data_IF_450107052262
#
_entry.id   IF_450107052262
#
_cell.length_a   1.000
_cell.length_b   1.000
_cell.length_c   1.000
_cell.angle_alpha   90.00
_cell.angle_beta   90.00
_cell.angle_gamma   90.00
#
_symmetry.space_group_name_H-M   'P 1'
#
loop_
_entity.id
_entity.type
_entity.pdbx_description
1 polymer ?
#
# COMPACT_ATOMS: atom_id res chain seq x y z
N UNK A 1 -41.83 9.23 8.83
CA UNK A 1 -41.51 7.93 7.54
C UNK A 1 -39.81 8.10 8.29
N UNK A 2 -39.35 7.13 8.54
CA UNK A 2 -37.57 6.98 9.27
C UNK A 2 -37.10 6.74 7.83
N UNK A 3 -35.97 7.81 8.20
CA UNK A 3 -34.72 7.64 6.66
C UNK A 3 -33.80 6.88 6.95
N UNK A 4 -33.57 5.66 6.72
CA UNK A 4 -32.46 4.93 7.09
C UNK A 4 -31.42 5.44 6.06
N UNK A 5 -29.52 5.93 6.60
CA UNK A 5 -28.61 6.48 5.94
C UNK A 5 -28.10 5.19 4.94
N UNK A 6 -28.44 5.21 3.60
CA UNK A 6 -27.96 4.36 2.65
C UNK A 6 -26.50 4.60 3.34
N UNK A 7 -25.54 3.28 2.86
CA UNK A 7 -24.30 3.19 3.32
C UNK A 7 -23.98 3.61 2.47
N UNK A 8 -22.69 4.91 2.74
CA UNK A 8 -21.77 5.17 1.41
C UNK A 8 -21.73 4.59 0.42
N UNK A 9 -21.67 4.70 -1.27
CA UNK A 9 -21.58 3.88 -1.99
C UNK A 9 -19.60 3.31 -1.73
N UNK A 10 -19.82 2.18 -1.54
CA UNK A 10 -18.54 1.84 -1.71
C UNK A 10 -17.31 1.31 -2.55
N UNK A 11 -16.48 2.33 -2.59
CA UNK A 11 -15.72 2.98 -3.32
C UNK A 11 -15.19 2.24 -4.71
N UNK A 12 -15.67 2.51 -6.06
CA UNK A 12 -15.53 2.27 -6.85
C UNK A 12 -14.40 1.05 -7.29
N UNK A 13 -14.93 0.15 -8.38
CA UNK A 13 -14.17 -0.24 -9.15
C UNK A 13 -13.75 0.50 -10.51
N UNK A 14 -12.95 0.88 -10.09
CA UNK A 14 -12.07 2.19 -10.98
C UNK A 14 -10.77 1.45 -11.26
N UNK A 15 -10.60 0.91 -12.87
CA UNK A 15 -9.31 0.67 -13.08
C UNK A 15 -7.80 1.35 -12.05
N UNK A 16 -7.57 0.44 -11.06
CA UNK A 16 -6.34 0.99 -10.46
C UNK A 16 -5.56 1.19 -11.41
N UNK A 17 -4.61 2.14 -11.42
CA UNK A 17 -3.78 2.35 -12.12
C UNK A 17 -2.26 1.50 -11.27
N UNK A 18 -1.21 1.09 -12.10
CA UNK A 18 -0.45 0.55 -11.20
C UNK A 18 0.34 1.08 -10.00
N UNK A 19 0.53 2.42 -9.62
CA UNK A 19 0.59 3.18 -8.65
C UNK A 19 -0.37 2.48 -7.52
N UNK A 20 -2.14 2.65 -7.91
CA UNK A 20 -2.77 2.59 -6.83
C UNK A 20 -3.23 0.93 -6.69
N UNK A 21 -2.92 -0.37 -7.40
CA UNK A 21 -2.66 -1.23 -6.98
C UNK A 21 -0.96 -1.15 -6.02
N UNK A 22 -0.26 -1.04 -6.27
CA UNK A 22 1.15 -0.85 -5.26
C UNK A 22 1.01 -0.47 -3.96
N UNK A 23 0.09 1.03 -4.52
CA UNK A 23 -0.36 1.50 -2.59
C UNK A 23 -1.12 0.45 -2.52
N UNK A 24 -2.20 -0.33 -3.30
CA UNK A 24 -2.99 -1.27 -1.90
C UNK A 24 -2.38 -2.24 -1.55
N UNK A 25 -1.43 -3.14 -2.33
CA UNK A 25 -0.87 -4.17 -2.22
C UNK A 25 0.32 -3.73 -0.82
N UNK A 26 1.05 -2.74 -1.27
CA UNK A 26 2.39 -2.57 0.42
C UNK A 26 1.78 -2.02 1.35
N UNK A 27 0.61 -1.32 1.33
CA UNK A 27 -0.12 -1.00 2.52
C UNK A 27 -0.99 -2.25 3.24
N UNK A 28 -1.19 -3.56 2.79
CA UNK A 28 -1.53 -4.66 3.51
C UNK A 28 -0.54 -5.19 3.71
N UNK A 29 0.52 -5.71 2.74
CA UNK A 29 2.15 -6.34 3.89
C UNK A 29 2.35 -5.69 4.57
N UNK A 30 2.55 -4.18 4.46
CA UNK A 30 3.06 -3.78 5.60
C UNK A 30 1.91 -3.58 7.34
N UNK A 31 1.47 -3.40 6.77
CA UNK A 31 -0.21 -3.73 7.63
C UNK A 31 -0.05 -4.76 8.86
N UNK A 32 0.02 -6.05 7.21
CA UNK A 32 -0.34 -7.33 8.04
C UNK A 32 1.10 -7.70 8.66
N UNK A 33 2.30 -7.30 8.48
CA UNK A 33 3.52 -8.34 8.85
C UNK A 33 4.23 -7.55 9.52
N UNK A 34 4.22 -5.83 9.54
CA UNK A 34 4.98 -4.93 10.55
C UNK A 34 3.90 -3.91 11.42
N UNK A 35 2.76 -3.92 10.90
CA UNK A 35 1.65 -3.00 11.84
C UNK A 35 1.92 -1.71 11.47
N UNK A 36 2.51 -1.67 10.12
CA UNK A 36 2.62 -0.17 9.54
C UNK A 36 2.08 0.19 8.66
N UNK A 37 1.78 1.82 8.31
CA UNK A 37 0.61 2.11 7.23
C UNK A 37 2.39 2.36 6.08
N UNK A 38 1.21 2.75 5.15
CA UNK A 38 2.02 3.20 4.08
C UNK A 38 2.64 4.27 4.08
N UNK A 39 1.94 5.38 4.66
CA UNK A 39 2.19 6.51 4.98
C UNK A 39 3.57 6.76 6.31
N UNK A 40 3.67 5.80 6.74
CA UNK A 40 4.85 5.59 7.51
C UNK A 40 6.15 5.24 6.94
N UNK A 41 5.85 5.05 5.84
CA UNK A 41 6.70 4.47 4.61
C UNK A 41 6.87 5.36 3.24
N UNK A 42 8.33 5.72 3.13
CA UNK A 42 8.63 6.83 1.49
C UNK A 42 7.65 6.03 0.45
N UNK A 43 7.87 5.08 0.32
CA UNK A 43 6.74 3.90 -0.41
C UNK A 43 5.13 4.62 -0.45
N UNK A 44 4.59 5.82 0.33
CA UNK A 44 3.15 5.85 0.64
C UNK A 44 3.79 7.18 -0.55
N UNK A 45 4.59 7.89 -1.12
CA UNK A 45 4.43 8.77 -1.99
C UNK A 45 4.37 8.14 -3.36
N UNK A 46 3.87 8.72 -4.41
CA UNK A 46 3.29 8.23 -5.66
C UNK A 46 4.63 8.06 -6.51
N UNK A 47 5.37 9.18 -6.66
CA UNK A 47 6.72 9.51 -7.55
C UNK A 47 7.50 8.66 -6.95
N UNK A 48 7.71 7.66 -5.73
CA UNK A 48 8.64 6.99 -5.44
C UNK A 48 7.85 5.76 -5.63
N UNK A 49 6.82 5.05 -5.98
CA UNK A 49 6.14 4.03 -6.75
C UNK A 49 6.39 3.98 -8.17
N UNK A 50 5.97 5.24 -8.55
CA UNK A 50 6.08 5.17 -10.39
C UNK A 50 8.03 5.14 -10.29
N UNK A 51 8.64 5.24 -9.96
CA UNK A 51 9.91 5.14 -10.49
C UNK A 51 10.30 3.53 -9.58
N UNK A 52 10.14 2.91 -8.85
CA UNK A 52 9.97 1.51 -9.11
C UNK A 52 9.06 0.77 -9.99
N UNK A 53 8.23 1.04 -10.02
CA UNK A 53 7.70 0.59 -11.83
C UNK A 53 8.55 1.20 -13.14
N UNK A 54 8.51 2.08 -13.23
CA UNK A 54 9.81 2.54 -14.18
C UNK A 54 10.71 1.50 -14.08
N UNK A 55 11.45 1.70 -13.00
CA UNK A 55 12.69 0.43 -12.96
C UNK A 55 12.76 -0.66 -13.06
N UNK A 56 11.57 -1.55 -12.95
CA UNK A 56 11.12 -3.02 -13.35
C UNK A 56 11.08 -3.16 -12.34
N UNK A 57 11.31 -2.73 -10.69
CA UNK A 57 11.46 -3.40 -10.14
C UNK A 57 10.27 -3.96 -9.04
N UNK A 58 10.19 -5.24 -8.66
CA UNK A 58 9.31 -6.22 -7.90
C UNK A 58 8.64 -5.45 -6.65
N UNK A 59 7.65 -5.71 -6.34
CA UNK A 59 6.81 -5.51 -4.84
C UNK A 59 7.37 -5.86 -3.74
N UNK A 60 7.88 -6.64 -4.22
CA UNK A 60 8.92 -7.83 -3.22
C UNK A 60 10.20 -6.61 -2.99
N UNK A 61 10.98 -6.37 -3.98
CA UNK A 61 11.87 -5.97 -3.95
C UNK A 61 11.82 -4.29 -3.04
N UNK A 62 10.95 -4.10 -3.54
CA UNK A 62 10.56 -2.46 -2.77
C UNK A 62 10.33 -2.68 -1.58
N UNK A 63 9.40 -3.75 -0.43
CA UNK A 63 9.05 -3.92 0.43
C UNK A 63 10.72 -4.24 1.04
N UNK A 64 11.28 -4.78 0.37
CA UNK A 64 12.47 -5.64 1.10
C UNK A 64 13.69 -4.24 1.25
N UNK A 65 13.25 -3.47 0.11
CA UNK A 65 13.99 -2.09 0.43
C UNK A 65 13.31 -1.32 1.59
N UNK A 66 12.11 -1.15 1.64
CA UNK A 66 11.58 -0.54 3.18
C UNK A 66 12.15 -1.43 4.46
N UNK A 67 12.37 -2.71 4.28
CA UNK A 67 12.31 -3.69 5.52
C UNK A 67 14.18 -3.38 5.90
N UNK A 68 15.41 -3.46 4.91
CA UNK A 68 16.33 -3.31 5.40
C UNK A 68 16.80 -2.02 5.32
N UNK A 69 16.23 -0.73 4.95
CA UNK A 69 16.42 0.45 5.06
C UNK A 69 16.14 0.97 6.55
N UNK A 70 14.80 0.23 7.29
CA UNK A 70 14.07 0.60 8.32
C UNK A 70 14.14 -0.64 9.86
N UNK A 71 14.91 -1.19 9.09
CA UNK A 71 15.42 -2.63 10.03
C UNK A 71 13.99 -3.49 10.40
N UNK A 72 13.12 -3.50 9.65
CA UNK A 72 11.60 -4.25 10.11
C UNK A 72 11.71 -5.34 10.25
N UNK A 73 11.26 -5.59 11.61
CA UNK A 73 11.05 -7.06 11.95
C UNK A 73 9.33 -7.44 11.77
N UNK A 74 9.36 -9.22 10.74
CA UNK A 74 8.28 -9.22 10.77
C UNK A 74 7.57 -9.73 12.34
N UNK A 75 5.85 -9.17 12.32
CA UNK A 75 5.38 -9.20 13.15
C UNK A 75 4.40 -10.65 13.48
N UNK A 76 4.35 -10.42 11.76
CA UNK A 76 3.37 -11.56 11.70
C UNK A 76 3.57 -13.41 12.50
N UNK A 77 2.84 -13.28 13.60
CA UNK A 77 3.29 -13.84 14.43
C UNK A 77 2.39 -15.66 13.62
#
# INVERSE_FOLDING_TARGET
MQIFPSLPPGATSSHLTPVGIWQTLLTHLLQQHYGLTLNDTPSGNDGVIEQHIDAGISLCDALNGIVEKYDLVRTDR
#
